data_IF_623896600942
#
_entry.id   IF_623896600942
#
_cell.length_a   1.000
_cell.length_b   1.000
_cell.length_c   1.000
_cell.angle_alpha   90.00
_cell.angle_beta   90.00
_cell.angle_gamma   90.00
#
_symmetry.space_group_name_H-M   'P 1'
#
loop_
_entity.id
_entity.type
_entity.pdbx_description
1 polymer ?
#
# COMPACT_ATOMS: atom_id res chain seq x y z
N UNK A 1 -12.96 -21.82 -6.05
CA UNK A 1 -11.89 -20.97 -6.63
C UNK A 1 -11.63 -19.19 -5.91
N UNK A 2 -10.71 -19.43 -4.98
CA UNK A 2 -10.69 -17.79 -4.21
C UNK A 2 -10.00 -17.27 -5.03
N UNK A 3 -10.69 -15.82 -5.61
CA UNK A 3 -9.68 -15.25 -6.94
C UNK A 3 -8.91 -14.34 -5.99
N UNK A 4 -7.64 -14.22 -6.56
CA UNK A 4 -6.54 -12.96 -5.72
C UNK A 4 -7.07 -12.12 -5.83
N UNK A 5 -6.69 -11.25 -4.47
CA UNK A 5 -6.59 -9.86 -4.39
C UNK A 5 -5.79 -9.42 -4.81
N UNK A 6 -5.65 -7.72 -5.01
CA UNK A 6 -4.67 -7.06 -5.52
C UNK A 6 -3.56 -6.73 -4.67
N UNK A 7 -3.67 -7.12 -3.64
CA UNK A 7 -2.87 -7.20 -2.04
C UNK A 7 -2.15 -8.44 -1.92
N UNK A 8 -2.54 -9.53 -2.07
CA UNK A 8 -2.14 -11.17 -1.96
C UNK A 8 -1.11 -10.94 -1.59
N UNK A 9 -0.09 -10.51 -3.04
CA UNK A 9 1.32 -10.79 -2.77
C UNK A 9 2.07 -9.75 -2.08
N UNK A 10 1.52 -8.57 -1.46
CA UNK A 10 2.47 -7.39 -1.41
C UNK A 10 2.38 -7.59 0.42
N UNK A 11 3.73 -7.15 0.54
CA UNK A 11 4.07 -6.67 2.08
C UNK A 11 4.39 -5.05 2.36
N UNK A 12 3.45 -4.77 2.70
CA UNK A 12 3.84 -3.29 3.68
C UNK A 12 5.15 -3.46 4.55
N UNK A 13 6.20 -2.60 4.57
CA UNK A 13 6.97 -1.84 5.53
C UNK A 13 6.76 -1.57 7.07
N UNK A 14 7.17 -1.66 7.95
CA UNK A 14 7.00 -0.66 8.78
C UNK A 14 7.18 0.70 8.34
N UNK A 15 7.76 1.29 7.76
CA UNK A 15 8.29 2.61 7.64
C UNK A 15 6.98 2.81 6.45
N UNK A 16 6.88 1.96 5.25
CA UNK A 16 5.36 2.56 4.78
C UNK A 16 3.97 2.77 5.19
N UNK A 17 3.77 1.47 6.53
CA UNK A 17 2.68 1.99 7.78
C UNK A 17 2.76 3.14 8.25
N UNK A 18 3.83 3.45 8.74
CA UNK A 18 3.83 4.66 9.38
C UNK A 18 4.06 6.43 8.79
N UNK A 19 4.17 5.99 7.42
CA UNK A 19 3.93 7.14 6.07
C UNK A 19 2.51 7.32 5.37
N UNK A 20 2.48 6.04 5.45
CA UNK A 20 0.69 5.98 5.16
C UNK A 20 -0.37 7.01 6.33
N UNK A 21 -0.26 6.01 7.69
CA UNK A 21 -0.88 7.00 8.69
C UNK A 21 -0.45 8.35 8.55
N UNK A 22 1.01 8.99 8.37
CA UNK A 22 0.75 10.38 8.63
C UNK A 22 0.35 11.30 7.52
N UNK A 23 1.00 10.67 6.25
CA UNK A 23 0.31 11.37 4.96
C UNK A 23 -1.19 11.23 4.55
N UNK A 24 -1.70 9.93 4.55
CA UNK A 24 -2.84 9.75 3.97
C UNK A 24 -3.96 9.78 4.68
N UNK A 25 -3.87 9.32 5.84
CA UNK A 25 -4.96 9.17 7.15
C UNK A 25 -4.68 10.43 7.80
N UNK A 26 -3.87 11.00 7.91
CA UNK A 26 -3.42 12.37 8.66
C UNK A 26 -3.79 12.02 10.40
N UNK A 27 -3.23 10.65 10.71
CA UNK A 27 -3.26 10.09 12.12
C UNK A 27 -2.35 9.79 12.86
N UNK A 28 -1.80 10.30 14.19
CA UNK A 28 -1.27 9.44 14.39
C UNK A 28 -0.79 8.11 15.25
N UNK A 29 0.22 7.13 14.50
CA UNK A 29 -0.19 5.70 15.05
C UNK A 29 1.19 5.60 16.09
N UNK A 30 0.33 4.64 17.08
CA UNK A 30 1.47 4.45 18.32
C UNK A 30 2.63 3.78 18.14
N UNK A 31 3.89 3.55 18.43
CA UNK A 31 5.11 3.21 17.81
C UNK A 31 5.12 1.44 17.99
N UNK A 32 4.02 1.09 19.06
CA UNK A 32 4.25 -0.27 19.16
C UNK A 32 3.04 -0.61 18.51
N UNK A 33 2.84 -0.82 17.02
CA UNK A 33 1.75 -0.89 16.62
C UNK A 33 1.74 -1.84 16.24
N UNK A 34 1.03 -2.96 16.25
CA UNK A 34 0.14 -4.64 15.57
C UNK A 34 0.69 -4.62 14.06
N UNK A 35 1.57 -4.77 13.76
CA UNK A 35 1.49 -5.18 12.17
C UNK A 35 0.73 -5.42 11.23
N UNK A 36 0.77 -6.63 11.65
CA UNK A 36 -0.80 -7.16 10.82
C UNK A 36 -2.15 -6.67 10.92
N UNK A 37 -2.32 -5.96 12.19
CA UNK A 37 -3.50 -5.38 12.23
C UNK A 37 -3.47 -4.25 11.55
N UNK A 38 -2.33 -3.54 11.62
CA UNK A 38 -2.61 -2.12 10.85
C UNK A 38 -2.37 -2.53 9.39
N UNK A 39 -1.46 -3.57 8.84
CA UNK A 39 -1.60 -3.85 7.10
C UNK A 39 -3.09 -4.14 6.98
N UNK A 40 -3.70 -5.06 7.55
CA UNK A 40 -5.55 -5.21 7.57
C UNK A 40 -6.26 -4.49 6.94
N UNK A 41 -5.89 -2.87 8.02
CA UNK A 41 -6.73 -1.86 8.34
C UNK A 41 -6.31 -1.25 7.03
N UNK A 42 -4.62 -1.10 6.63
CA UNK A 42 -4.22 -0.37 5.08
C UNK A 42 -4.86 -0.66 3.94
N UNK A 43 -4.83 -1.81 3.95
CA UNK A 43 -5.11 -2.76 2.22
C UNK A 43 -6.84 -2.23 2.44
N UNK A 44 -7.59 -2.17 3.72
CA UNK A 44 -8.72 -1.81 3.53
C UNK A 44 -9.21 -0.49 3.20
N UNK A 45 -8.37 0.41 3.65
CA UNK A 45 -8.12 2.14 3.15
C UNK A 45 -7.90 2.42 1.79
N UNK A 46 -6.38 1.31 1.09
CA UNK A 46 -6.44 1.87 0.08
C UNK A 46 -7.53 0.85 -0.86
N UNK A 47 -8.08 -0.15 -0.83
CA UNK A 47 -8.95 -0.94 -1.62
C UNK A 47 -10.27 0.25 -2.03
N UNK A 48 -10.61 1.11 -1.12
CA UNK A 48 -11.75 1.83 -1.39
C UNK A 48 -10.84 3.74 -2.11
N UNK A 49 -9.47 3.51 -2.10
CA UNK A 49 -9.22 4.85 -2.78
C UNK A 49 -8.76 4.92 -3.82
N UNK A 50 -7.94 2.91 -4.07
CA UNK A 50 -7.40 2.86 -5.58
C UNK A 50 -8.31 2.91 -6.54
N UNK A 51 -8.25 3.17 -7.52
CA UNK A 51 -9.28 2.96 -8.79
C UNK A 51 -8.79 1.10 -9.44
N UNK A 52 -9.49 0.70 -10.04
CA UNK A 52 -10.17 -0.74 -11.06
C UNK A 52 -8.70 -0.91 -11.28
N UNK A 53 -8.03 0.21 -12.69
CA UNK A 53 -7.17 0.34 -13.16
C UNK A 53 -5.53 -0.26 -12.55
N UNK A 54 -5.45 0.79 -11.52
CA UNK A 54 -4.78 1.11 -10.74
C UNK A 54 -4.62 -0.78 -9.86
N UNK A 55 -5.25 -0.85 -9.41
CA UNK A 55 -5.35 -2.74 -8.63
C UNK A 55 -4.83 -3.85 -9.59
N UNK A 56 -5.45 -3.30 -11.11
CA UNK A 56 -5.70 -4.02 -12.22
C UNK A 56 -3.51 -3.83 -12.84
N UNK A 57 -3.02 -2.76 -12.36
CA UNK A 57 -1.72 -2.31 -12.34
C UNK A 57 -1.00 -3.43 -11.47
N UNK A 58 -0.98 -3.19 -10.20
CA UNK A 58 -0.57 -3.81 -9.37
C UNK A 58 -0.45 -5.71 -9.26
N UNK A 59 -1.81 -5.77 -10.06
CA UNK A 59 -1.71 -7.33 -10.13
C UNK A 59 -0.38 -8.04 -11.21
N UNK A 60 -0.52 -7.10 -12.03
CA UNK A 60 0.27 -7.74 -13.52
C UNK A 60 1.65 -7.46 -13.24
N UNK A 61 2.01 -6.05 -11.93
CA UNK A 61 3.68 -5.78 -12.06
C UNK A 61 3.63 -5.66 -11.10
N UNK A 62 3.66 -6.16 -9.96
CA UNK A 62 3.91 -6.63 -8.28
C UNK A 62 5.30 -7.07 -7.81
N UNK A 63 5.21 -7.95 -8.79
CA UNK A 63 7.23 -8.79 -8.81
C UNK A 63 8.02 -8.17 -9.93
N UNK A 64 7.66 -6.89 -10.36
CA UNK A 64 8.85 -5.91 -10.89
C UNK A 64 9.97 -5.75 -10.08
N UNK A 65 11.09 -5.53 -10.84
CA UNK A 65 12.07 -5.55 -9.78
C UNK A 65 12.33 -4.24 -9.72
N UNK A 66 11.82 -3.31 -11.05
CA UNK A 66 12.02 -1.91 -10.91
C UNK A 66 10.79 -1.26 -9.64
N UNK A 67 10.96 0.06 -9.40
CA UNK A 67 9.93 0.70 -8.39
C UNK A 67 8.89 1.05 -9.45
N UNK A 68 7.92 1.09 -8.85
CA UNK A 68 6.42 1.31 -9.43
C UNK A 68 6.23 2.14 -8.43
N UNK A 69 6.01 3.53 -9.28
CA UNK A 69 4.98 4.49 -8.21
C UNK A 69 3.29 4.58 -8.85
N UNK A 70 2.88 4.47 -8.43
CA UNK A 70 1.27 4.67 -8.20
C UNK A 70 0.88 5.90 -7.69
N UNK A 71 -0.61 6.66 -7.92
CA UNK A 71 -0.77 7.52 -7.45
C UNK A 71 -1.94 7.58 -6.36
N UNK A 72 -1.82 7.56 -5.44
CA UNK A 72 -3.18 7.80 -3.97
C UNK A 72 -3.32 8.67 -3.61
N UNK A 73 -5.24 8.51 -4.01
CA UNK A 73 -5.31 10.14 -3.63
C UNK A 73 -4.93 11.47 -4.54
N UNK A 74 -5.08 12.40 -4.44
CA UNK A 74 -4.78 13.85 -5.45
C UNK A 74 -3.31 14.21 -4.97
N UNK A 75 -2.63 13.98 -3.95
CA UNK A 75 -1.70 14.61 -3.93
C UNK A 75 -0.08 13.47 -3.28
N UNK A 76 -0.63 12.08 -3.02
CA UNK A 76 0.62 11.18 -2.62
C UNK A 76 0.54 10.19 -3.67
N UNK A 77 1.68 9.46 -3.76
CA UNK A 77 2.62 8.17 -4.37
C UNK A 77 2.75 7.05 -4.02
N UNK A 78 2.09 6.11 -4.09
CA UNK A 78 2.83 4.70 -3.25
C UNK A 78 4.37 4.14 -3.77
N UNK A 79 5.24 3.60 -2.95
CA UNK A 79 6.08 3.27 -4.16
C UNK A 79 6.01 1.90 -3.69
N UNK A 80 6.64 0.88 -4.86
CA UNK A 80 6.44 -0.90 -4.89
C UNK A 80 7.37 -1.10 -5.38
N UNK A 81 8.33 -2.04 -4.95
CA UNK A 81 9.19 -2.74 -5.63
C UNK A 81 9.72 -4.41 -5.01
N UNK A 82 9.14 -5.01 -5.42
CA UNK A 82 9.44 -6.48 -5.92
C UNK A 82 8.32 -7.01 -4.41
N UNK A 83 7.07 -6.95 -4.67
CA UNK A 83 5.90 -7.35 -4.14
C UNK A 83 6.18 -6.69 -2.27
N UNK A 84 6.85 -5.36 -2.42
CA UNK A 84 7.00 -4.77 -0.60
C UNK A 84 6.63 -3.24 -1.17
N UNK A 85 5.73 -2.74 -0.32
CA UNK A 85 5.58 -1.66 -0.16
C UNK A 85 6.65 -1.18 0.44
N UNK A 86 6.98 0.19 0.02
CA UNK A 86 8.25 0.88 0.56
C UNK A 86 8.01 2.20 1.07
N UNK A 87 7.15 2.72 0.68
CA UNK A 87 7.02 4.00 1.28
C UNK A 87 6.17 5.02 1.03
N UNK A 88 5.18 6.41 1.10
CA UNK A 88 4.40 6.75 0.65
C UNK A 88 4.85 8.22 0.44
N UNK A 89 5.20 8.66 -0.94
CA UNK A 89 5.71 10.23 -1.16
C UNK A 89 4.87 11.61 -1.40
N UNK A 90 5.00 12.08 -0.78
CA UNK A 90 4.06 13.06 -1.35
C UNK A 90 4.58 14.32 -2.63
#
# INVERSE_FOLDING_TARGET
>A
MTQKNWFDNLKPTKHFIERYYERILERYLHKNFDHENETDKIFSDMNQRLLDREKTFIKLFVGNKNKILLPIGARYQIVIKNKVLITVLS
#
